data_IF_664835797048
#
_entry.id   IF_664835797048
#
_cell.length_a   1.000
_cell.length_b   1.000
_cell.length_c   1.000
_cell.angle_alpha   90.00
_cell.angle_beta   90.00
_cell.angle_gamma   90.00
#
_symmetry.space_group_name_H-M   'P 1'
#
loop_
_entity.id
_entity.type
_entity.pdbx_description
1 polymer ?
#
# COMPACT_ATOMS: atom_id res chain seq x y z
N UNK A 1 73.82 30.79 -28.70
CA UNK A 1 74.36 31.45 -29.99
C UNK A 1 74.58 30.90 -31.06
N UNK A 2 76.03 30.19 -30.71
CA UNK A 2 76.81 29.59 -31.38
C UNK A 2 75.59 28.63 -32.74
N UNK A 3 74.54 27.83 -32.37
CA UNK A 3 73.71 27.39 -33.15
C UNK A 3 72.95 28.39 -33.95
N UNK A 4 72.51 29.76 -33.61
CA UNK A 4 71.56 30.56 -34.04
C UNK A 4 72.76 30.88 -35.03
N UNK A 5 74.09 31.43 -34.83
CA UNK A 5 75.31 32.22 -36.23
C UNK A 5 75.09 31.25 -37.37
N UNK A 6 75.15 29.54 -36.97
CA UNK A 6 75.71 28.65 -37.83
C UNK A 6 74.72 28.32 -38.90
N UNK A 7 73.20 28.88 -38.57
CA UNK A 7 71.93 28.77 -38.98
C UNK A 7 72.21 29.29 -39.91
N UNK A 8 72.36 30.76 -39.84
CA UNK A 8 72.03 31.81 -40.79
C UNK A 8 73.58 31.92 -41.90
N UNK A 9 74.88 31.25 -41.65
CA UNK A 9 76.09 30.85 -42.76
C UNK A 9 75.26 30.10 -43.72
N UNK A 10 74.46 28.58 -42.71
CA UNK A 10 74.26 27.95 -43.85
C UNK A 10 73.15 27.81 -44.74
N UNK A 11 72.34 29.09 -44.34
CA UNK A 11 71.24 29.21 -45.21
C UNK A 11 71.06 30.04 -46.51
N UNK A 12 72.48 30.82 -46.35
CA UNK A 12 73.47 31.07 -47.50
C UNK A 12 73.22 30.53 -49.17
N UNK A 13 73.50 28.60 -48.75
CA UNK A 13 73.03 28.02 -50.10
C UNK A 13 72.32 27.16 -49.46
N UNK A 14 70.97 26.98 -49.66
CA UNK A 14 69.92 26.20 -48.99
C UNK A 14 69.79 25.07 -49.49
N UNK A 15 69.93 24.81 -50.97
CA UNK A 15 70.10 23.51 -51.57
C UNK A 15 71.33 22.42 -51.24
N UNK A 16 72.45 22.87 -50.95
CA UNK A 16 73.94 22.62 -50.64
C UNK A 16 73.54 21.91 -49.23
N UNK A 17 73.18 22.78 -48.21
CA UNK A 17 73.07 22.91 -46.79
C UNK A 17 71.74 22.44 -46.29
N UNK A 18 70.84 21.67 -47.03
CA UNK A 18 69.61 21.25 -46.84
C UNK A 18 69.75 20.46 -44.96
N UNK A 19 70.42 19.41 -45.31
CA UNK A 19 70.63 17.89 -44.17
C UNK A 19 71.29 19.09 -43.29
N UNK A 20 72.59 19.62 -43.13
CA UNK A 20 73.24 20.25 -42.00
C UNK A 20 72.10 21.50 -41.71
N UNK A 21 70.97 22.34 -42.36
CA UNK A 21 70.33 22.85 -41.48
C UNK A 21 69.35 22.29 -40.80
N UNK A 22 68.32 21.00 -41.38
CA UNK A 22 67.85 20.62 -40.43
C UNK A 22 68.34 19.49 -39.27
N UNK A 23 69.42 19.00 -39.29
CA UNK A 23 70.27 18.53 -38.25
C UNK A 23 70.51 20.20 -36.95
N UNK A 24 70.80 20.97 -36.99
CA UNK A 24 70.64 22.18 -36.48
C UNK A 24 69.33 22.76 -36.38
N UNK A 25 68.31 22.37 -36.85
CA UNK A 25 66.85 22.77 -36.92
C UNK A 25 66.48 21.62 -35.77
N UNK A 26 66.75 20.07 -35.75
CA UNK A 26 66.10 19.27 -35.13
C UNK A 26 67.12 19.98 -33.34
N UNK A 27 68.50 19.96 -33.51
CA UNK A 27 68.92 20.08 -31.97
C UNK A 27 68.71 21.35 -31.66
N UNK A 28 68.21 22.36 -32.21
CA UNK A 28 67.90 23.69 -31.60
C UNK A 28 66.17 23.89 -31.34
N UNK A 29 65.27 22.56 -31.95
CA UNK A 29 63.93 21.80 -31.27
C UNK A 29 63.89 21.58 -29.84
N UNK A 30 65.13 20.28 -30.15
CA UNK A 30 65.05 19.28 -28.65
C UNK A 30 65.56 20.22 -27.46
N UNK A 31 66.59 21.17 -27.67
CA UNK A 31 66.92 22.01 -26.71
C UNK A 31 65.44 23.48 -26.16
N UNK A 32 65.24 23.42 -27.42
CA UNK A 32 63.96 24.47 -26.82
C UNK A 32 63.04 23.44 -26.22
N UNK A 33 63.01 21.97 -26.18
CA UNK A 33 62.22 21.35 -25.79
C UNK A 33 62.61 20.84 -24.52
N UNK A 34 63.74 20.16 -24.37
CA UNK A 34 64.93 20.26 -22.69
C UNK A 34 64.65 21.79 -22.05
N UNK A 35 64.63 22.85 -22.51
CA UNK A 35 64.25 23.91 -21.36
C UNK A 35 63.15 24.18 -21.27
N UNK A 36 62.15 23.99 -22.36
CA UNK A 36 60.64 24.30 -21.68
C UNK A 36 60.35 23.00 -20.73
N UNK A 37 60.57 21.98 -20.92
CA UNK A 37 60.28 20.55 -19.64
C UNK A 37 60.94 21.19 -18.56
N UNK A 38 62.43 21.54 -18.55
CA UNK A 38 63.22 21.79 -17.19
C UNK A 38 62.38 23.17 -16.23
N UNK A 39 61.51 24.00 -17.19
CA UNK A 39 60.65 24.88 -16.73
C UNK A 39 59.39 24.35 -16.27
N UNK A 40 58.85 23.00 -16.05
CA UNK A 40 57.61 22.07 -15.48
C UNK A 40 58.23 21.81 -14.57
N UNK A 41 58.36 22.77 -13.71
CA UNK A 41 58.74 22.86 -12.23
C UNK A 41 56.81 22.52 -11.17
N UNK A 42 56.83 21.66 -11.63
CA UNK A 42 55.93 20.85 -10.70
C UNK A 42 55.84 20.05 -9.58
N UNK A 43 56.85 20.08 -8.99
CA UNK A 43 57.13 19.70 -7.37
C UNK A 43 55.95 20.45 -5.86
N UNK A 44 55.54 21.66 -6.38
CA UNK A 44 54.60 21.85 -5.77
C UNK A 44 53.42 21.59 -5.65
N UNK A 45 53.16 20.80 -6.32
CA UNK A 45 51.66 19.66 -6.50
C UNK A 45 51.40 19.26 -5.34
N UNK A 46 50.39 18.61 -5.25
CA UNK A 46 50.09 16.96 -4.51
C UNK A 46 50.43 16.17 -5.21
N UNK A 47 51.02 15.37 -4.78
CA UNK A 47 51.71 14.35 -5.20
C UNK A 47 50.46 13.15 -5.65
N UNK A 48 49.49 13.21 -5.02
CA UNK A 48 48.25 11.76 -5.27
C UNK A 48 47.01 12.77 -5.10
N UNK A 49 46.81 14.11 -6.02
CA UNK A 49 45.37 14.59 -6.18
C UNK A 49 44.45 13.86 -5.74
N UNK A 50 43.33 13.60 -4.64
CA UNK A 50 42.10 12.66 -4.69
C UNK A 50 42.77 11.53 -4.10
N UNK A 51 43.99 11.15 -4.02
CA UNK A 51 44.66 9.81 -3.86
C UNK A 51 45.42 9.18 -5.50
N UNK A 52 45.02 9.71 -6.48
CA UNK A 52 45.19 9.85 -7.96
C UNK A 52 46.63 9.84 -8.01
N UNK A 53 47.73 9.44 -8.45
CA UNK A 53 48.96 9.29 -8.34
C UNK A 53 49.17 10.63 -9.75
N UNK A 54 50.10 11.66 -9.59
CA UNK A 54 50.26 12.58 -11.10
C UNK A 54 50.52 12.60 -12.26
N UNK A 55 51.05 11.22 -12.23
CA UNK A 55 51.78 10.83 -13.34
C UNK A 55 50.74 10.02 -14.16
N UNK A 56 49.80 9.80 -13.59
CA UNK A 56 48.19 8.87 -14.63
C UNK A 56 48.00 10.29 -14.42
N UNK A 57 47.75 11.62 -14.31
CA UNK A 57 46.62 12.72 -14.51
C UNK A 57 47.18 13.42 -15.84
N UNK A 58 46.79 13.71 -17.08
CA UNK A 58 46.91 13.67 -18.54
C UNK A 58 47.09 15.53 -18.20
N UNK A 59 47.60 16.30 -17.02
CA UNK A 59 47.63 17.50 -17.01
C UNK A 59 48.34 18.35 -18.30
N UNK A 60 48.76 17.74 -18.97
CA UNK A 60 49.63 18.50 -20.16
C UNK A 60 48.07 18.20 -21.22
N UNK A 61 47.05 17.80 -20.91
CA UNK A 61 45.75 17.71 -21.92
C UNK A 61 44.97 19.01 -21.46
N UNK A 62 45.07 19.47 -20.01
CA UNK A 62 44.28 20.58 -19.75
C UNK A 62 44.22 21.87 -20.13
N UNK A 63 43.64 22.92 -21.32
CA UNK A 63 44.17 24.12 -21.21
C UNK A 63 44.31 25.22 -20.40
N UNK A 64 43.34 24.49 -19.09
CA UNK A 64 43.30 25.88 -17.69
C UNK A 64 44.72 25.42 -17.09
N UNK A 65 45.29 24.33 -17.02
CA UNK A 65 46.46 23.89 -16.23
C UNK A 65 47.69 24.28 -16.74
N UNK A 66 47.32 24.03 -18.50
CA UNK A 66 48.81 24.64 -19.02
C UNK A 66 48.83 26.12 -19.15
N UNK A 67 47.60 26.67 -18.76
CA UNK A 67 47.55 28.81 -18.75
C UNK A 67 48.10 29.15 -17.73
N UNK A 68 47.51 28.45 -16.58
CA UNK A 68 48.33 28.86 -15.40
C UNK A 68 49.73 28.51 -15.04
N UNK A 69 50.54 26.98 -15.61
CA UNK A 69 51.58 26.96 -15.43
C UNK A 69 52.63 27.96 -16.61
N UNK A 70 52.05 28.39 -17.45
CA UNK A 70 52.40 29.18 -18.10
C UNK A 70 52.70 30.72 -18.14
N UNK A 71 51.79 31.45 -17.20
CA UNK A 71 51.55 32.38 -16.42
C UNK A 71 53.02 32.49 -15.29
N UNK A 72 52.58 31.32 -14.28
CA UNK A 72 53.60 31.03 -13.47
C UNK A 72 55.01 31.20 -13.43
N UNK A 73 55.60 30.12 -15.03
CA UNK A 73 56.73 30.51 -15.50
C UNK A 73 57.08 31.99 -15.94
N UNK A 74 56.06 32.40 -16.41
CA UNK A 74 56.12 34.21 -16.52
C UNK A 74 56.28 35.17 -15.20
N UNK A 75 55.95 34.85 -14.53
CA UNK A 75 55.75 35.27 -12.91
C UNK A 75 57.51 35.27 -12.71
N UNK A 76 57.40 33.90 -12.73
CA UNK A 76 59.13 33.45 -11.84
C UNK A 76 59.93 33.88 -13.06
N UNK A 77 60.37 33.99 -14.13
CA UNK A 77 60.95 35.20 -15.05
C UNK A 77 61.35 36.50 -14.47
N UNK A 78 60.07 36.98 -14.55
CA UNK A 78 60.10 38.46 -13.98
C UNK A 78 60.46 38.64 -13.07
N UNK A 79 60.22 38.80 -11.82
CA UNK A 79 60.85 38.76 -11.08
C UNK A 79 59.83 37.77 -9.61
N UNK A 80 60.44 36.52 -8.89
CA UNK A 80 60.34 35.75 -8.14
C UNK A 80 59.66 36.40 -6.87
N UNK A 81 60.55 37.06 -6.43
CA UNK A 81 60.43 37.72 -5.06
C UNK A 81 59.22 38.86 -4.59
N UNK A 82 58.96 39.89 -5.80
CA UNK A 82 57.66 40.53 -5.82
C UNK A 82 56.81 40.01 -6.15
N UNK A 83 56.39 38.71 -7.11
CA UNK A 83 56.08 37.80 -7.43
C UNK A 83 55.24 36.96 -6.50
N UNK A 84 56.00 37.02 -5.52
CA UNK A 84 55.80 35.81 -4.61
C UNK A 84 54.39 35.14 -4.33
N UNK A 85 53.52 36.38 -3.67
CA UNK A 85 52.43 36.05 -3.44
C UNK A 85 51.34 35.04 -4.90
N UNK A 86 51.28 35.63 -5.99
CA UNK A 86 50.71 35.52 -7.27
C UNK A 86 51.38 34.09 -7.57
N UNK A 87 52.14 33.66 -7.31
CA UNK A 87 53.14 32.46 -7.74
C UNK A 87 52.38 31.68 -7.06
N UNK A 88 52.28 31.61 -5.52
CA UNK A 88 51.29 31.15 -4.46
C UNK A 88 50.01 30.95 -4.78
N UNK A 89 49.17 31.59 -4.63
CA UNK A 89 47.96 31.97 -5.40
C UNK A 89 47.81 31.08 -6.49
N UNK A 90 48.49 30.63 -7.83
CA UNK A 90 48.44 30.23 -8.61
C UNK A 90 48.87 29.09 -9.01
N UNK A 91 49.72 28.64 -8.34
CA UNK A 91 50.18 27.06 -7.13
C UNK A 91 49.14 26.31 -6.22
N UNK A 92 48.02 26.98 -6.08
CA UNK A 92 47.18 26.93 -5.40
C UNK A 92 45.81 26.59 -5.72
N UNK A 93 45.55 27.52 -7.23
CA UNK A 93 44.57 27.11 -8.21
C UNK A 93 45.13 26.30 -8.81
N UNK A 94 46.23 25.90 -9.47
CA UNK A 94 47.22 24.80 -9.96
C UNK A 94 46.56 23.10 -9.47
N UNK A 95 46.97 23.11 -8.54
CA UNK A 95 46.46 22.35 -7.18
C UNK A 95 44.90 22.07 -7.06
N UNK A 96 44.28 22.93 -7.07
CA UNK A 96 42.43 22.97 -6.92
C UNK A 96 42.59 22.00 -8.62
N UNK A 97 43.08 22.60 -9.42
CA UNK A 97 42.70 21.99 -11.06
C UNK A 97 43.05 20.62 -10.80
N UNK A 98 44.49 20.14 -10.07
CA UNK A 98 44.70 18.65 -10.40
C UNK A 98 43.66 17.72 -9.34
N UNK A 99 43.52 18.49 -8.39
CA UNK A 99 42.38 17.36 -7.74
C UNK A 99 40.68 17.27 -8.12
N UNK A 100 40.41 18.68 -8.85
CA UNK A 100 39.07 18.19 -9.86
C UNK A 100 39.83 17.44 -11.28
N UNK A 101 40.59 17.70 -11.67
CA UNK A 101 41.07 16.53 -12.93
C UNK A 101 41.07 15.57 -12.29
N UNK A 102 41.52 15.16 -11.31
CA UNK A 102 41.77 13.49 -10.42
C UNK A 102 39.87 12.80 -10.25
N UNK A 103 39.18 14.08 -9.89
CA UNK A 103 37.83 13.77 -9.81
C UNK A 103 37.09 13.13 -11.19
N UNK A 104 37.11 14.29 -12.26
CA UNK A 104 36.53 13.74 -13.63
C UNK A 104 37.33 12.49 -14.28
N UNK A 105 38.44 11.93 -14.05
CA UNK A 105 39.18 10.88 -14.04
C UNK A 105 38.30 10.01 -13.76
N UNK A 106 38.42 9.57 -12.28
CA UNK A 106 37.58 8.51 -11.35
C UNK A 106 36.30 8.16 -12.20
N UNK A 107 35.80 9.33 -12.23
CA UNK A 107 34.07 9.43 -12.78
C UNK A 107 34.19 8.45 -13.85
N UNK A 108 35.17 9.26 -15.46
CA UNK A 108 35.22 8.09 -16.41
C UNK A 108 35.51 7.35 -16.67
N UNK A 109 36.32 6.71 -15.53
CA UNK A 109 37.25 5.05 -15.53
C UNK A 109 35.86 4.48 -14.19
N UNK A 110 35.09 4.86 -13.63
CA UNK A 110 33.95 4.46 -13.49
C UNK A 110 33.00 3.75 -14.26
N UNK A 111 32.67 4.58 -15.19
CA UNK A 111 31.74 4.20 -16.48
C UNK A 111 32.47 3.13 -17.29
N UNK A 112 33.60 2.82 -17.05
CA UNK A 112 33.93 1.47 -17.96
C UNK A 112 33.63 0.60 -17.18
N UNK A 113 34.00 0.23 -15.93
CA UNK A 113 33.70 -1.45 -14.91
C UNK A 113 32.42 -1.16 -14.10
N UNK A 114 31.93 -0.21 -13.48
CA UNK A 114 30.79 -0.54 -12.54
C UNK A 114 29.43 -0.47 -13.16
N UNK A 115 28.67 -1.74 -12.78
CA UNK A 115 27.66 -1.28 -12.77
C UNK A 115 27.00 0.44 -12.90
N UNK A 116 26.11 0.64 -13.84
CA UNK A 116 25.55 2.16 -13.64
C UNK A 116 24.73 2.28 -12.81
N UNK A 117 23.81 1.04 -12.40
CA UNK A 117 22.85 1.30 -10.83
C UNK A 117 23.01 0.10 -10.00
N UNK A 118 24.02 -0.14 -9.04
CA UNK A 118 24.70 -1.28 -8.19
C UNK A 118 22.79 -0.87 -7.23
N UNK A 119 21.99 -2.02 -7.05
CA UNK A 119 21.08 -2.50 -6.20
C UNK A 119 20.01 -1.13 -6.83
N UNK A 120 19.57 -0.40 -7.89
CA UNK A 120 18.92 -0.07 -8.29
C UNK A 120 18.90 1.57 -8.44
N UNK A 121 20.59 1.61 -7.67
CA UNK A 121 20.98 3.34 -7.28
C UNK A 121 21.58 3.67 -8.10
N UNK A 122 21.88 5.10 -9.17
CA UNK A 122 22.28 5.48 -10.20
C UNK A 122 23.98 5.84 -9.37
N UNK A 123 24.82 4.69 -9.72
CA UNK A 123 26.59 5.39 -9.30
C UNK A 123 26.71 6.89 -8.82
N UNK A 124 26.33 7.83 -9.57
CA UNK A 124 26.17 9.42 -9.19
C UNK A 124 25.91 9.80 -8.22
N UNK A 125 24.96 8.85 -7.73
CA UNK A 125 24.21 9.35 -6.50
C UNK A 125 24.87 8.59 -5.25
N UNK A 126 25.81 7.57 -5.40
CA UNK A 126 26.76 6.91 -4.26
C UNK A 126 27.64 7.87 -3.99
N UNK A 127 28.00 7.79 -2.57
CA UNK A 127 29.26 8.34 -2.15
C UNK A 127 30.49 7.80 -2.10
N UNK A 128 30.96 7.47 -2.90
CA UNK A 128 31.76 6.53 -3.35
C UNK A 128 33.00 7.27 -3.15
N UNK A 129 33.89 8.25 -3.35
CA UNK A 129 34.51 9.03 -2.73
C UNK A 129 34.75 9.19 -1.28
N UNK A 130 33.64 9.19 -0.39
CA UNK A 130 33.64 9.12 0.48
C UNK A 130 34.17 7.86 1.13
N UNK A 131 33.94 6.54 0.45
CA UNK A 131 34.18 4.94 0.71
C UNK A 131 35.72 4.78 0.95
N UNK A 132 35.95 4.52 2.38
CA UNK A 132 37.92 4.53 1.79
C UNK A 132 38.09 3.09 1.47
N UNK A 133 37.23 2.24 1.38
CA UNK A 133 37.90 0.94 0.94
C UNK A 133 37.31 1.25 -0.65
N UNK A 134 36.44 1.40 -1.30
CA UNK A 134 36.19 1.55 -2.09
C UNK A 134 37.48 2.69 -3.28
N UNK A 135 37.74 3.60 -2.38
CA UNK A 135 39.03 4.98 -3.06
C UNK A 135 39.77 3.90 -3.20
N UNK A 136 40.52 3.11 -2.11
CA UNK A 136 42.00 2.39 -2.24
C UNK A 136 41.93 1.28 -3.20
N UNK A 137 41.03 0.82 -3.48
CA UNK A 137 40.68 -0.08 -4.24
C UNK A 137 40.58 0.63 -5.63
N UNK A 138 40.29 1.71 -6.04
CA UNK A 138 40.24 2.64 -7.47
C UNK A 138 41.15 3.11 -7.71
N UNK A 139 41.70 3.39 -6.74
CA UNK A 139 43.19 4.13 -7.11
C UNK A 139 44.35 2.53 -7.56
N UNK A 140 44.26 1.47 -6.98
CA UNK A 140 45.22 0.65 -7.04
C UNK A 140 44.84 -0.09 -8.56
N UNK A 141 43.38 0.02 -8.83
CA UNK A 141 43.36 -0.57 -9.93
C UNK A 141 43.94 1.00 -11.39
N UNK A 142 43.60 1.95 -11.36
CA UNK A 142 44.22 3.24 -11.82
C UNK A 142 45.72 2.84 -11.75
N UNK A 143 46.39 2.76 -11.03
CA UNK A 143 47.66 2.27 -10.72
C UNK A 143 48.26 1.03 -12.06
N UNK A 144 47.81 -0.29 -11.57
CA UNK A 144 47.79 -1.25 -12.44
C UNK A 144 47.29 -1.37 -14.10
N UNK A 145 46.58 -0.47 -14.59
CA UNK A 145 45.64 -0.44 -15.36
C UNK A 145 47.09 0.74 -16.30
N UNK A 146 47.74 1.88 -15.48
CA UNK A 146 48.32 2.76 -15.91
C UNK A 146 50.17 1.84 -16.29
N UNK A 147 50.34 0.95 -15.52
CA UNK A 147 51.50 0.04 -15.51
C UNK A 147 51.80 -0.90 -16.82
N UNK A 148 50.95 -1.69 -16.79
CA UNK A 148 50.78 -3.00 -17.28
C UNK A 148 49.61 -3.22 -17.61
N UNK A 149 48.62 -2.38 -18.88
CA UNK A 149 46.99 -3.03 -18.88
C UNK A 149 46.54 -4.28 -19.18
N UNK A 150 47.80 -5.06 -19.83
CA UNK A 150 47.57 -6.05 -20.43
C UNK A 150 48.17 -6.91 -19.54
N UNK A 151 49.39 -7.11 -19.03
CA UNK A 151 50.29 -8.12 -17.96
C UNK A 151 48.80 -8.40 -16.69
N UNK A 152 48.54 -6.40 -16.02
CA UNK A 152 47.71 -6.89 -14.96
C UNK A 152 46.23 -7.05 -15.14
N UNK A 153 45.50 -7.35 -16.51
CA UNK A 153 44.10 -7.52 -16.95
C UNK A 153 43.44 -8.49 -16.15
N UNK A 154 44.28 -9.69 -15.25
CA UNK A 154 43.71 -10.68 -14.49
C UNK A 154 43.25 -9.53 -12.80
N UNK A 155 43.90 -9.37 -12.47
CA UNK A 155 44.04 -8.40 -11.23
C UNK A 155 43.17 -6.84 -11.34
N UNK A 156 43.47 -6.41 -12.76
CA UNK A 156 42.04 -5.16 -12.57
C UNK A 156 41.02 -5.95 -12.88
N UNK A 157 40.74 -6.98 -13.67
CA UNK A 157 39.22 -7.70 -13.44
C UNK A 157 38.79 -8.04 -12.37
N UNK A 158 39.59 -8.75 -11.71
CA UNK A 158 39.52 -9.26 -9.96
C UNK A 158 38.87 -7.89 -8.80
N UNK A 159 39.69 -6.83 -9.16
CA UNK A 159 39.39 -5.77 -8.63
C UNK A 159 38.08 -5.02 -9.07
N UNK A 160 38.08 -4.57 -10.56
CA UNK A 160 36.48 -4.33 -10.96
C UNK A 160 35.50 -5.29 -10.46
N UNK A 161 35.76 -6.76 -9.92
CA UNK A 161 34.42 -7.19 -9.26
C UNK A 161 34.38 -6.89 -8.01
N UNK A 162 35.37 -6.41 -7.12
CA UNK A 162 35.38 -6.19 -5.64
C UNK A 162 34.60 -4.78 -5.73
N UNK A 163 35.03 -3.73 -6.48
CA UNK A 163 34.20 -2.41 -6.42
C UNK A 163 33.03 -2.32 -6.68
N UNK A 164 32.80 -3.48 -7.94
CA UNK A 164 31.27 -3.35 -8.09
C UNK A 164 30.39 -4.19 -6.94
N UNK A 165 31.11 -5.12 -6.01
CA UNK A 165 30.54 -6.09 -5.01
C UNK A 165 30.46 -4.82 -3.33
N UNK A 166 31.48 -3.60 -3.47
CA UNK A 166 31.51 -2.67 -2.66
C UNK A 166 30.83 -1.27 -3.17
N UNK A 167 30.35 -1.20 -4.27
CA UNK A 167 29.21 -0.07 -4.84
C UNK A 167 28.13 -0.81 -4.14
N UNK A 168 27.57 -2.02 -4.43
CA UNK A 168 26.38 -2.21 -4.24
C UNK A 168 25.95 -2.76 -2.75
N UNK A 169 27.43 -2.89 -1.62
CA UNK A 169 27.60 -2.30 -0.44
C UNK A 169 26.97 -1.06 -0.05
N UNK A 170 27.47 0.26 -0.47
CA UNK A 170 27.26 1.36 -0.18
C UNK A 170 26.03 1.72 -0.93
N UNK A 171 25.03 1.04 -1.99
CA UNK A 171 24.41 1.57 -2.70
C UNK A 171 23.03 0.82 -1.30
N UNK A 172 23.63 -0.23 -0.60
CA UNK A 172 22.44 -0.93 0.12
C UNK A 172 22.43 -0.11 1.53
N UNK A 173 23.57 0.56 1.53
CA UNK A 173 23.43 1.58 2.85
C UNK A 173 22.92 2.83 2.57
N UNK A 174 23.03 3.11 1.87
CA UNK A 174 22.10 4.60 1.10
C UNK A 174 20.69 4.34 1.57
N UNK A 175 20.21 3.13 0.95
CA UNK A 175 18.63 2.68 1.16
C UNK A 175 18.47 2.54 2.40
N UNK A 176 19.55 1.69 3.36
CA UNK A 176 19.06 1.92 5.05
C UNK A 176 19.25 3.28 5.58
N UNK A 177 19.93 3.92 5.63
CA UNK A 177 19.92 5.81 5.49
C UNK A 177 18.60 5.92 5.36
N UNK A 178 18.35 6.20 3.91
CA UNK A 178 16.82 6.55 3.67
C UNK A 178 15.80 6.06 4.18
N UNK A 179 15.49 5.28 4.86
CA UNK A 179 14.32 4.28 5.38
C UNK A 179 14.89 4.62 7.41
N UNK A 180 15.95 4.87 8.14
CA UNK A 180 15.93 4.62 9.17
C UNK A 180 14.85 5.67 9.97
N UNK A 181 15.06 7.01 9.36
CA UNK A 181 14.07 8.07 10.25
C UNK A 181 12.47 8.06 9.40
N UNK A 182 12.38 7.01 8.82
CA UNK A 182 10.79 6.67 8.33
C UNK A 182 9.94 6.04 9.36
N UNK A 183 8.58 5.95 8.80
CA UNK A 183 7.56 4.75 9.96
C UNK A 183 8.21 3.62 9.69
N UNK A 184 8.33 2.51 10.27
CA UNK A 184 8.44 0.96 10.45
C UNK A 184 7.77 0.32 9.54
N UNK A 185 6.27 0.81 10.38
CA UNK A 185 5.43 -0.20 9.51
C UNK A 185 4.10 0.73 9.06
N UNK A 186 4.52 1.40 7.82
CA UNK A 186 2.96 2.17 7.42
C UNK A 186 1.91 0.83 6.94
N UNK A 187 1.05 1.43 7.40
CA UNK A 187 -0.25 1.01 7.30
C UNK A 187 -0.22 -0.64 8.16
N UNK A 188 0.56 -0.59 9.07
CA UNK A 188 1.19 -2.29 9.92
C UNK A 188 1.96 -3.49 8.68
N UNK A 189 2.05 -2.64 7.50
CA UNK A 189 3.28 -3.03 6.77
C UNK A 189 4.35 -3.16 7.06
N UNK A 190 5.64 -3.98 7.91
CA UNK A 190 6.82 -3.88 7.37
C UNK A 190 7.60 -2.69 6.18
N UNK A 191 8.41 -1.42 6.45
CA UNK A 191 8.70 -0.68 5.35
C UNK A 191 9.85 -1.52 4.33
N UNK A 192 10.73 -2.73 5.36
CA UNK A 192 11.31 -3.30 4.89
C UNK A 192 10.59 -4.54 3.14
N UNK A 193 9.87 -4.78 3.40
CA UNK A 193 8.56 -5.54 2.69
C UNK A 193 7.82 -5.53 1.59
N UNK A 194 7.55 -3.56 1.58
CA UNK A 194 7.36 -2.84 0.69
C UNK A 194 8.03 -2.93 -0.07
N UNK A 195 9.68 -2.82 -0.02
CA UNK A 195 10.42 -2.43 -0.94
C UNK A 195 10.27 -0.67 -1.91
N UNK A 196 10.04 0.35 -0.74
CA UNK A 196 10.22 1.86 -1.35
C UNK A 196 11.24 1.89 -2.74
N UNK A 197 12.11 1.99 -1.98
CA UNK A 197 13.55 2.23 -3.37
C UNK A 197 12.93 1.23 -4.86
N UNK A 198 12.09 0.82 -4.97
CA UNK A 198 11.18 -0.11 -6.32
C UNK A 198 10.49 0.91 -7.26
N UNK A 199 10.21 1.86 -6.11
CA UNK A 199 9.19 2.71 -6.62
C UNK A 199 9.67 4.10 -7.10
N UNK A 200 9.99 4.73 -8.31
CA UNK A 200 10.88 5.60 -8.79
C UNK A 200 10.01 6.58 -8.31
N UNK A 201 9.00 6.96 -7.93
CA UNK A 201 8.54 8.30 -7.17
C UNK A 201 9.40 8.70 -5.48
N UNK A 202 9.40 7.72 -4.57
CA UNK A 202 9.92 7.36 -3.41
C UNK A 202 11.23 7.43 -4.16
N UNK A 203 11.87 6.54 -4.81
CA UNK A 203 13.16 7.52 -5.20
C UNK A 203 13.84 8.07 -5.41
N UNK A 204 12.51 9.03 -6.18
CA UNK A 204 13.02 10.28 -6.56
C UNK A 204 13.07 11.27 -5.15
N UNK A 205 12.00 10.95 -3.99
CA UNK A 205 11.56 11.76 -3.56
C UNK A 205 13.65 11.62 -1.96
N UNK A 206 13.71 9.85 -2.00
CA UNK A 206 14.95 9.94 -1.07
C UNK A 206 16.14 10.58 -1.52
N UNK A 207 16.17 10.82 -3.01
CA UNK A 207 17.50 11.50 -3.67
C UNK A 207 17.33 13.03 -3.66
N UNK A 208 16.15 13.32 -3.53
CA UNK A 208 15.71 15.30 -2.96
C UNK A 208 16.40 15.08 -1.67
N UNK A 209 15.79 14.22 -0.75
CA UNK A 209 16.18 14.46 0.87
C UNK A 209 17.86 14.71 1.10
N UNK A 210 18.04 13.78 0.72
CA UNK A 210 19.29 13.37 0.63
C UNK A 210 20.54 14.62 0.13
N UNK A 211 19.78 15.52 -0.46
CA UNK A 211 20.40 16.71 -1.45
C UNK A 211 20.36 17.99 -1.05
N UNK A 212 18.71 18.11 0.16
CA UNK A 212 18.59 19.07 0.80
C UNK A 212 18.96 19.89 1.83
N UNK A 213 20.55 18.66 2.40
CA UNK A 213 21.02 19.58 3.53
C UNK A 213 22.24 20.62 2.59
N UNK A 214 22.47 20.68 1.34
CA UNK A 214 23.39 20.97 0.51
C UNK A 214 22.86 22.57 -0.51
N UNK A 215 21.85 22.27 -0.56
CA UNK A 215 20.61 23.99 -1.21
C UNK A 215 20.21 24.82 -0.30
N UNK A 216 20.10 25.87 -0.02
CA UNK A 216 19.64 27.06 0.72
C UNK A 216 18.49 27.04 -0.53
N UNK A 217 17.18 26.27 0.30
CA UNK A 217 15.93 26.32 -0.43
C UNK A 217 15.47 24.89 -0.65
N UNK A 218 16.18 24.15 0.07
CA UNK A 218 15.57 22.67 -0.11
C UNK A 218 14.31 22.41 0.75
N UNK A 219 13.50 21.56 1.14
CA UNK A 219 12.70 20.96 2.33
C UNK A 219 13.48 20.88 3.41
N UNK A 220 12.91 21.63 4.75
CA UNK A 220 13.13 20.54 5.65
C UNK A 220 13.33 19.24 5.51
N UNK A 221 14.39 18.70 6.70
CA UNK A 221 14.51 17.03 6.88
C UNK A 221 12.98 16.36 7.46
N UNK A 222 12.15 17.37 7.88
CA UNK A 222 11.09 17.02 8.35
C UNK A 222 9.96 16.81 7.30
N UNK A 223 9.90 17.33 6.41
CA UNK A 223 9.14 17.99 5.30
C UNK A 223 9.54 16.84 4.15
N UNK A 224 10.44 16.20 3.73
CA UNK A 224 11.43 15.11 3.14
C UNK A 224 10.97 13.56 3.59
N UNK A 225 10.76 13.70 5.16
CA UNK A 225 10.69 12.78 5.98
C UNK A 225 9.11 12.48 5.53
N UNK A 226 8.07 13.21 5.69
CA UNK A 226 6.87 13.67 5.46
C UNK A 226 6.46 13.03 4.24
N UNK A 227 6.90 13.58 3.35
CA UNK A 227 7.11 13.22 2.43
C UNK A 227 6.87 12.01 1.78
N UNK A 228 8.04 11.55 2.08
CA UNK A 228 8.78 9.65 2.05
C UNK A 228 7.17 9.14 2.87
N UNK A 229 7.51 9.08 4.34
CA UNK A 229 6.24 8.43 4.45
C UNK A 229 4.61 8.36 4.21
N UNK A 230 4.69 9.16 3.34
CA UNK A 230 3.09 9.56 3.30
C UNK A 230 3.25 8.59 1.22
N UNK A 231 4.46 8.81 0.84
CA UNK A 231 4.67 7.79 -0.45
C UNK A 231 4.31 6.09 -0.15
N UNK A 232 5.43 5.77 1.49
CA UNK A 232 5.37 4.47 1.95
C UNK A 232 3.87 4.03 2.61
N UNK A 233 3.10 4.88 2.85
CA UNK A 233 1.34 4.51 3.16
C UNK A 233 0.68 4.66 1.94
N UNK A 234 0.74 5.15 0.59
CA UNK A 234 0.19 4.78 -0.47
C UNK A 234 0.95 3.51 -0.99
N UNK A 235 2.09 3.21 -0.85
CA UNK A 235 2.79 1.53 -1.21
C UNK A 235 2.02 0.93 -0.55
N UNK A 236 1.34 0.65 0.78
CA UNK A 236 0.82 -0.26 1.80
C UNK A 236 -0.55 -0.48 1.19
N UNK A 237 -1.20 0.90 0.86
CA UNK A 237 -2.70 0.84 0.79
C UNK A 237 -2.58 0.09 -0.81
N UNK A 238 -1.66 0.64 -1.54
CA UNK A 238 -1.55 -0.24 -3.15
C UNK A 238 -1.75 -1.92 -2.78
N UNK A 239 -0.73 -2.07 -1.92
CA UNK A 239 -0.64 -3.66 -1.20
C UNK A 239 -2.01 -4.63 -0.85
N UNK A 240 -2.16 -3.62 0.08
CA UNK A 240 -3.37 -4.08 0.94
C UNK A 240 -4.76 -4.20 -0.28
N UNK A 241 -5.31 -2.91 -1.01
CA UNK A 241 -6.29 -3.19 -2.05
C UNK A 241 -5.77 -3.54 -3.12
N UNK A 242 -4.70 -4.13 -3.42
CA UNK A 242 -4.81 -4.95 -5.10
C UNK A 242 -4.65 -6.22 -4.86
N UNK A 243 -4.96 -6.99 -4.04
CA UNK A 243 -4.75 -8.41 -3.64
C UNK A 243 -6.01 -8.64 -3.04
N UNK A 244 -7.03 -8.20 -2.90
CA UNK A 244 -8.12 -8.21 -2.83
C UNK A 244 -9.30 -9.44 -3.85
N UNK A 245 -8.14 -10.39 -4.67
CA UNK A 245 -8.83 -11.05 -5.72
C UNK A 245 -9.52 -12.15 -5.33
N UNK A 246 -9.32 -12.52 -3.81
CA UNK A 246 -9.59 -13.80 -3.47
C UNK A 246 -11.32 -13.83 -2.64
N UNK A 247 -11.70 -12.63 -2.58
CA UNK A 247 -12.65 -11.93 -2.48
C UNK A 247 -14.06 -12.20 -2.78
N UNK A 248 -15.50 -12.87 -2.11
CA UNK A 248 -16.16 -12.79 -3.24
C UNK A 248 -16.39 -11.59 -3.68
N UNK A 249 -17.18 -11.23 -5.49
CA UNK A 249 -17.35 -9.60 -5.71
C UNK A 249 -18.34 -8.84 -5.11
N UNK A 250 -19.90 -9.75 -4.48
CA UNK A 250 -21.11 -9.71 -4.67
C UNK A 250 -21.61 -10.10 -2.76
N UNK A 251 -20.85 -10.41 -1.81
CA UNK A 251 -20.69 -10.93 -0.17
C UNK A 251 -22.27 -10.27 -0.32
N UNK A 252 -22.98 -11.48 -0.16
CA UNK A 252 -24.61 -11.51 0.42
C UNK A 252 -25.66 -10.56 -0.81
N UNK A 253 -25.04 -10.32 -1.92
CA UNK A 253 -25.52 -9.71 -3.15
C UNK A 253 -24.96 -8.64 -3.06
N UNK A 254 -24.12 -7.77 -2.17
CA UNK A 254 -23.72 -6.36 -1.69
C UNK A 254 -22.09 -6.46 -2.39
N UNK A 255 -22.13 -5.31 -3.79
CA UNK A 255 -20.81 -5.43 -4.13
C UNK A 255 -19.80 -4.75 -3.41
N UNK A 256 -18.68 -5.24 -3.14
CA UNK A 256 -17.50 -5.47 -1.98
C UNK A 256 -16.88 -4.02 -2.17
N UNK A 257 -17.63 -2.40 -3.08
CA UNK A 257 -17.07 -1.25 -3.26
C UNK A 257 -18.15 -0.55 -2.23
N UNK A 258 -19.43 -1.30 -2.15
CA UNK A 258 -19.74 -0.85 -1.33
C UNK A 258 -19.89 -1.03 0.60
N UNK A 259 -19.07 -1.99 0.78
CA UNK A 259 -18.62 -2.70 1.78
C UNK A 259 -17.71 -1.57 2.90
N UNK A 260 -17.63 -0.95 4.06
CA UNK A 260 -16.05 -0.16 4.62
C UNK A 260 -15.25 -0.91 5.00
N UNK A 261 -14.36 -1.79 3.95
CA UNK A 261 -13.41 -3.00 4.22
C UNK A 261 -11.77 -2.26 4.34
N UNK A 262 -12.11 -0.51 4.07
CA UNK A 262 -10.69 -0.39 4.35
C UNK A 262 -11.06 0.88 5.71
N UNK A 263 -11.99 0.42 6.33
CA UNK A 263 -12.52 1.26 7.55
C UNK A 263 -12.84 0.41 9.06
N UNK A 264 -13.04 -0.73 8.50
CA UNK A 264 -13.26 -2.01 9.13
C UNK A 264 -12.17 -2.81 10.30
N UNK A 265 -11.90 -2.47 11.21
CA UNK A 265 -10.30 -2.68 11.71
C UNK A 265 -9.98 -3.63 11.91
N UNK A 266 -11.12 -4.71 12.53
CA UNK A 266 -11.10 -6.54 12.18
C UNK A 266 -10.33 -7.01 10.73
N UNK A 267 -11.30 -6.48 9.93
CA UNK A 267 -10.66 -6.80 8.05
C UNK A 267 -9.20 -6.15 7.83
N UNK A 268 -8.51 -5.39 8.48
CA UNK A 268 -7.59 -4.61 7.64
C UNK A 268 -6.85 -5.31 9.05
N UNK A 269 -7.01 -6.11 10.20
CA UNK A 269 -5.43 -6.52 11.18
C UNK A 269 -4.93 -7.94 10.33
N UNK A 270 -6.44 -8.24 9.99
CA UNK A 270 -6.16 -10.02 9.13
C UNK A 270 -5.60 -9.41 7.73
N UNK A 271 -6.24 -8.34 7.13
CA UNK A 271 -5.58 -8.32 5.59
C UNK A 271 -4.01 -7.70 6.12
N UNK A 272 -3.43 -6.94 6.54
CA UNK A 272 -1.72 -6.98 7.23
C UNK A 272 -1.57 -8.13 7.62
N UNK A 273 -2.21 -8.91 8.05
CA UNK A 273 -1.11 -10.55 8.82
C UNK A 273 -1.16 -11.09 7.42
N UNK A 274 -2.29 -11.33 6.53
CA UNK A 274 -2.03 -11.63 5.08
C UNK A 274 -1.24 -11.44 4.52
N UNK A 275 -1.02 -9.93 4.05
CA UNK A 275 -0.06 -8.97 3.17
C UNK A 275 1.75 -9.31 3.50
N UNK A 276 1.97 -9.14 5.03
CA UNK A 276 3.25 -9.57 5.68
C UNK A 276 3.25 -11.06 5.27
N UNK A 277 2.73 -11.75 5.05
CA UNK A 277 2.97 -13.27 4.67
C UNK A 277 3.16 -13.74 3.62
N UNK A 278 2.43 -12.98 2.61
CA UNK A 278 2.32 -13.11 1.35
C UNK A 278 3.58 -12.39 0.40
N UNK A 279 4.33 -11.51 1.06
CA UNK A 279 5.27 -10.65 1.16
C UNK A 279 6.44 -11.63 1.49
N UNK A 280 6.41 -12.18 2.88
CA UNK A 280 7.61 -12.74 3.25
C UNK A 280 7.80 -13.99 3.09
N UNK A 281 7.10 -15.16 2.20
CA UNK A 281 7.13 -16.52 2.11
C UNK A 281 6.33 -16.90 1.75
N UNK A 282 5.08 -16.90 0.42
CA UNK A 282 3.84 -17.32 0.13
C UNK A 282 3.73 -18.77 0.48
N UNK A 283 4.88 -19.43 -0.28
CA UNK A 283 4.72 -20.99 -0.38
C UNK A 283 4.77 -21.31 0.97
N UNK A 284 5.76 -21.48 1.58
CA UNK A 284 5.54 -21.55 3.40
C UNK A 284 4.34 -21.05 3.94
N UNK A 285 4.02 -20.25 3.68
CA UNK A 285 2.68 -19.31 4.58
C UNK A 285 1.70 -19.77 3.66
N UNK A 286 1.47 -20.86 3.13
CA UNK A 286 0.32 -21.18 2.21
C UNK A 286 -0.82 -20.85 3.18
N UNK A 287 -0.94 -22.37 3.77
CA UNK A 287 -1.82 -22.74 5.06
C UNK A 287 -2.58 -21.58 5.83
N UNK A 288 -1.42 -20.74 6.51
CA UNK A 288 -2.03 -19.60 6.90
C UNK A 288 -2.83 -18.55 6.40
N UNK A 289 -2.02 -18.22 5.37
CA UNK A 289 -2.92 -17.47 3.91
C UNK A 289 -3.87 -18.12 3.84
N UNK A 290 -4.23 -18.93 3.53
CA UNK A 290 -5.17 -19.85 3.31
C UNK A 290 -7.08 -19.59 4.15
N UNK A 291 -6.44 -19.97 5.17
CA UNK A 291 -7.37 -19.38 7.05
C UNK A 291 -7.34 -18.07 6.68
N UNK A 292 -6.62 -17.30 6.48
CA UNK A 292 -6.90 -15.73 6.72
C UNK A 292 -8.16 -15.32 5.69
N UNK A 293 -7.94 -15.77 4.55
CA UNK A 293 -8.22 -15.54 3.48
C UNK A 293 -9.97 -16.10 3.73
N UNK A 294 -10.45 -17.37 4.22
CA UNK A 294 -11.49 -17.61 4.46
C UNK A 294 -12.41 -17.12 5.70
N UNK A 295 -11.16 -16.44 6.93
CA UNK A 295 -12.02 -15.63 7.59
C UNK A 295 -12.37 -13.90 7.15
N UNK A 296 -11.36 -13.85 6.07
CA UNK A 296 -11.29 -12.21 5.05
C UNK A 296 -12.65 -12.64 4.87
N UNK A 297 -13.14 -13.09 3.93
CA UNK A 297 -14.40 -13.89 3.55
C UNK A 297 -15.44 -13.58 4.12
N UNK A 298 -15.42 -14.23 5.05
CA UNK A 298 -16.12 -14.09 6.66
C UNK A 298 -16.63 -12.87 6.63
N UNK A 299 -15.89 -12.33 7.07
CA UNK A 299 -15.69 -10.92 7.44
C UNK A 299 -16.49 -10.05 6.59
N UNK A 300 -16.29 -10.42 5.51
CA UNK A 300 -16.66 -9.25 4.17
C UNK A 300 -18.25 -9.82 4.23
N UNK A 301 -18.64 -11.02 4.14
CA UNK A 301 -20.04 -11.45 4.46
C UNK A 301 -20.81 -10.85 5.36
N UNK A 302 -20.30 -11.13 6.52
CA UNK A 302 -20.49 -10.52 7.84
C UNK A 302 -21.14 -9.15 7.45
N UNK A 303 -20.02 -7.82 7.13
CA UNK A 303 -20.42 -6.76 6.63
C UNK A 303 -21.61 -6.39 5.46
N UNK A 304 -21.74 -7.28 4.93
CA UNK A 304 -22.41 -6.95 4.21
C UNK A 304 -23.91 -7.48 4.18
N UNK A 305 -24.04 -8.32 5.48
CA UNK A 305 -25.12 -8.25 6.05
C UNK A 305 -25.66 -7.37 6.98
N UNK A 306 -24.73 -6.87 7.83
CA UNK A 306 -24.84 -5.92 8.53
C UNK A 306 -25.16 -4.52 7.79
N UNK A 307 -24.44 -4.67 6.80
CA UNK A 307 -25.14 -2.91 6.20
C UNK A 307 -26.26 -3.49 5.49
N UNK A 308 -27.05 -4.56 4.99
CA UNK A 308 -28.67 -4.76 4.87
C UNK A 308 -29.54 -5.06 5.48
N UNK A 309 -29.25 -5.18 6.88
CA UNK A 309 -29.90 -5.29 8.48
C UNK A 309 -30.17 -3.47 8.62
N UNK A 310 -28.76 -3.58 8.71
CA UNK A 310 -29.34 -1.79 8.94
C UNK A 310 -30.21 -0.75 8.08
N UNK A 311 -30.00 -1.43 7.02
CA UNK A 311 -30.92 -0.24 5.89
C UNK A 311 -32.76 -0.75 5.77
N UNK A 312 -32.93 -1.38 6.70
CA UNK A 312 -34.60 -1.82 6.69
C UNK A 312 -35.55 -1.23 7.34
N UNK A 313 -34.76 0.25 7.36
CA UNK A 313 -35.69 1.48 7.91
C UNK A 313 -36.84 1.62 7.49
N UNK A 314 -37.34 1.26 6.05
CA UNK A 314 -38.47 1.70 5.75
C UNK A 314 -39.67 0.41 5.66
N UNK A 315 -39.07 -0.52 6.52
CA UNK A 315 -40.44 -1.91 6.36
C UNK A 315 -41.38 -1.52 7.87
N UNK A 316 -42.60 -1.82 7.67
CA UNK A 316 -43.53 -1.72 8.12
C UNK A 316 -42.64 -2.17 10.17
N UNK A 317 -42.83 -1.42 11.10
CA UNK A 317 -42.56 -2.47 11.90
C UNK A 317 -43.18 -3.71 12.54
N UNK A 318 -44.42 -3.54 12.47
CA UNK A 318 -45.45 -4.56 12.72
C UNK A 318 -46.26 -4.69 11.71
N UNK A 319 -46.41 -6.05 10.47
CA UNK A 319 -46.82 -6.22 9.65
C UNK A 319 -47.80 -7.23 10.14
N UNK A 320 -48.87 -7.13 10.33
CA UNK A 320 -50.27 -8.05 10.70
C UNK A 320 -50.12 -7.89 12.47
N UNK A 321 -49.74 -6.76 13.11
CA UNK A 321 -49.18 -6.75 14.51
C UNK A 321 -47.81 -7.77 15.49
N UNK A 322 -47.38 -8.09 13.88
CA UNK A 322 -46.07 -8.82 14.47
C UNK A 322 -44.91 -8.39 14.27
N UNK A 323 -44.06 -8.30 15.75
CA UNK A 323 -42.90 -7.94 15.06
C UNK A 323 -41.57 -8.49 14.36
N UNK A 324 -41.17 -7.42 13.41
CA UNK A 324 -40.41 -7.28 12.43
C UNK A 324 -39.05 -8.35 12.61
N UNK A 325 -38.57 -8.83 14.46
CA UNK A 325 -37.56 -9.23 14.85
C UNK A 325 -37.93 -10.63 15.52
N UNK A 326 -39.60 -10.92 14.86
CA UNK A 326 -39.66 -12.17 14.72
C UNK A 326 -39.56 -13.21 13.54
N UNK A 327 -39.84 -12.28 12.33
CA UNK A 327 -39.89 -12.61 11.23
C UNK A 327 -38.36 -13.32 10.82
N UNK A 328 -38.45 -14.27 10.16
CA UNK A 328 -36.81 -14.90 9.68
C UNK A 328 -36.97 -14.18 8.19
N UNK A 329 -36.51 -12.79 8.13
CA UNK A 329 -36.02 -12.12 7.41
C UNK A 329 -34.52 -12.26 6.57
N UNK A 330 -33.60 -12.60 7.46
CA UNK A 330 -32.40 -13.04 7.12
C UNK A 330 -32.29 -14.74 6.74
N UNK A 331 -33.19 -15.60 6.92
CA UNK A 331 -33.24 -16.94 5.85
C UNK A 331 -34.20 -16.87 4.64
N UNK A 332 -34.83 -16.02 4.63
CA UNK A 332 -36.10 -15.72 3.17
C UNK A 332 -35.13 -15.41 2.07
N UNK A 333 -34.93 -16.10 1.18
CA UNK A 333 -34.10 -16.24 -0.18
C UNK A 333 -34.90 -14.79 -1.15
N UNK A 334 -35.99 -14.58 -1.08
CA UNK A 334 -36.88 -13.58 -1.80
C UNK A 334 -36.54 -12.42 -1.06
N UNK A 335 -36.81 -12.12 0.38
CA UNK A 335 -36.51 -11.11 1.02
C UNK A 335 -34.69 -10.20 0.84
N UNK A 336 -34.13 -11.63 0.78
CA UNK A 336 -32.67 -11.42 1.14
C UNK A 336 -32.21 -11.17 -0.63
N UNK A 337 -32.55 -11.42 -1.29
CA UNK A 337 -32.86 -10.36 -3.01
C UNK A 337 -33.54 -9.97 -3.11
N UNK A 338 -34.55 -9.71 -2.58
CA UNK A 338 -35.12 -8.06 -2.69
C UNK A 338 -34.03 -6.94 -2.35
N UNK A 339 -33.53 -7.47 -0.86
CA UNK A 339 -32.19 -6.72 -0.23
C UNK A 339 -31.78 -5.99 -0.78
N UNK A 340 -30.41 -7.28 -1.29
CA UNK A 340 -29.34 -6.69 -1.98
C UNK A 340 -29.65 -6.09 -3.60
N UNK A 341 -30.64 -6.26 -4.17
CA UNK A 341 -31.20 -5.13 -5.67
C UNK A 341 -31.39 -4.35 -5.06
N UNK A 342 -31.80 -3.63 -3.84
CA UNK A 342 -32.50 -2.13 -3.25
C UNK A 342 -30.94 -2.01 -2.98
N UNK A 343 -30.16 -2.48 -2.45
CA UNK A 343 -29.06 -1.96 -1.95
C UNK A 343 -27.56 -1.54 -3.16
N UNK A 344 -28.24 -2.34 -4.42
CA UNK A 344 -27.36 -1.91 -5.59
C UNK A 344 -28.39 -0.95 -6.20
N UNK A 345 -29.52 -0.41 -6.75
CA UNK A 345 -30.05 0.24 -7.22
C UNK A 345 -29.59 1.67 -6.54
N UNK A 346 -29.50 1.71 -5.14
CA UNK A 346 -29.94 2.51 -4.08
C UNK A 346 -28.05 3.13 -4.27
N UNK A 347 -26.65 2.71 -4.48
CA UNK A 347 -25.62 2.31 -4.98
C UNK A 347 -25.12 3.57 -6.24
N UNK A 348 -25.92 2.64 -7.20
CA UNK A 348 -25.61 3.32 -8.33
C UNK A 348 -26.15 4.45 -8.99
N UNK A 349 -27.41 5.03 -8.89
CA UNK A 349 -27.83 6.08 -9.11
C UNK A 349 -29.89 6.39 -8.07
N UNK A 350 -29.53 6.96 -6.84
CA UNK A 350 -30.24 7.24 -6.28
C UNK A 350 -31.70 7.77 -6.57
N UNK A 351 -31.60 8.98 -7.77
CA UNK A 351 -32.08 9.98 -7.99
C UNK A 351 -32.91 9.18 -9.25
N UNK A 352 -32.33 8.44 -9.89
CA UNK A 352 -32.79 7.39 -11.20
C UNK A 352 -33.29 6.25 -11.22
N UNK A 353 -33.49 5.77 -9.81
CA UNK A 353 -33.84 4.46 -9.38
C UNK A 353 -34.74 4.49 -8.70
N UNK A 354 -35.46 6.26 -7.79
CA UNK A 354 -35.84 6.35 -6.80
C UNK A 354 -37.50 5.58 -6.99
N UNK A 355 -37.81 5.69 -8.52
CA UNK A 355 -39.34 4.55 -8.87
C UNK A 355 -39.05 3.30 -8.56
N UNK A 356 -37.88 2.73 -8.86
CA UNK A 356 -37.44 1.33 -8.69
C UNK A 356 -37.01 0.82 -7.52
N UNK A 357 -36.71 1.29 -6.32
CA UNK A 357 -36.73 1.58 -4.86
C UNK A 357 -37.65 1.65 -4.28
N UNK A 358 -38.71 2.24 -4.47
CA UNK A 358 -39.89 2.34 -3.97
C UNK A 358 -40.92 1.04 -4.33
N UNK A 359 -40.80 0.45 -5.67
CA UNK A 359 -41.81 -0.49 -5.86
C UNK A 359 -40.93 -1.73 -5.56
N UNK A 360 -39.67 -1.60 -5.15
CA UNK A 360 -38.47 -2.96 -4.41
C UNK A 360 -39.42 -2.98 -2.76
N UNK A 361 -39.11 -1.49 -2.58
CA UNK A 361 -39.28 -0.90 -0.93
C UNK A 361 -41.04 -1.67 -0.73
N UNK A 362 -41.93 -1.47 -1.35
CA UNK A 362 -43.21 -1.78 -1.27
C UNK A 362 -43.44 -3.34 -1.70
N UNK A 363 -42.53 -4.15 -2.24
CA UNK A 363 -42.39 -5.56 -2.61
C UNK A 363 -41.78 -6.01 -1.11
N UNK A 364 -41.01 -5.71 -0.80
CA UNK A 364 -40.31 -6.34 0.53
C UNK A 364 -41.54 -5.91 1.72
N UNK A 365 -41.73 -4.59 2.54
CA UNK A 365 -43.43 -4.73 2.76
C UNK A 365 -44.32 -5.73 2.61
N UNK A 366 -44.70 -6.01 1.62
CA UNK A 366 -45.31 -6.95 1.15
C UNK A 366 -45.11 -8.65 1.46
N UNK A 367 -43.75 -8.69 1.42
CA UNK A 367 -42.99 -9.66 1.41
C UNK A 367 -43.20 -10.27 3.51
N UNK A 368 -42.79 -9.16 4.11
CA UNK A 368 -42.97 -8.80 5.53
C UNK A 368 -44.47 -9.13 6.15
N UNK A 369 -45.23 -8.78 5.00
CA UNK A 369 -47.37 -9.22 5.32
C UNK A 369 -47.35 -10.67 5.05
N UNK A 370 -46.53 -11.12 4.28
CA UNK A 370 -46.68 -12.81 4.02
C UNK A 370 -46.18 -13.44 4.77
N UNK A 371 -45.15 -13.24 5.39
CA UNK A 371 -44.01 -13.72 6.61
C UNK A 371 -45.04 -13.63 7.70
N UNK A 372 -45.44 -12.30 8.16
CA UNK A 372 -46.05 -12.52 9.31
C UNK A 372 -47.69 -13.13 9.51
N UNK A 373 -48.28 -13.12 8.20
CA UNK A 373 -49.38 -14.35 8.71
C UNK A 373 -49.08 -15.65 8.45
N UNK A 374 -47.79 -16.13 7.66
CA UNK A 374 -47.11 -17.28 7.98
C UNK A 374 -47.00 -17.69 9.13
N UNK A 375 -45.92 -16.90 10.26
CA UNK A 375 -45.85 -16.86 11.33
C UNK A 375 -47.27 -16.84 12.44
N UNK A 376 -48.30 -16.13 12.54
CA UNK A 376 -49.33 -16.28 13.04
C UNK A 376 -50.10 -17.63 12.54
N UNK A 377 -49.87 -18.13 11.63
CA UNK A 377 -50.65 -19.43 10.67
C UNK A 377 -50.06 -20.21 12.07
N UNK A 378 -48.31 -20.27 12.14
CA UNK A 378 -47.26 -21.08 12.60
C UNK A 378 -47.50 -21.50 14.20
N UNK A 379 -47.71 -20.35 14.68
CA UNK A 379 -48.15 -19.99 15.94
C UNK A 379 -49.49 -21.05 17.05
N UNK A 380 -50.52 -20.78 15.65
CA UNK A 380 -51.83 -21.67 15.91
C UNK A 380 -51.70 -23.38 15.64
N UNK A 381 -50.63 -23.52 15.29
CA UNK A 381 -50.28 -24.77 14.61
C UNK A 381 -50.27 -26.14 15.98
N UNK A 382 -51.37 -26.62 16.04
CA UNK A 382 -51.76 -27.59 17.07
C UNK A 382 -53.28 -27.27 17.83
N UNK A 383 -53.45 -25.96 17.44
CA UNK A 383 -54.67 -25.65 18.22
C UNK A 383 -55.91 -26.03 17.55
N UNK A 384 -56.92 -26.05 18.13
CA UNK A 384 -58.40 -26.56 17.70
C UNK A 384 -58.86 -25.29 17.30
N UNK A 385 -59.39 -25.22 15.92
CA UNK A 385 -59.74 -24.56 15.02
C UNK A 385 -61.41 -24.03 15.45
N UNK A 386 -62.06 -25.10 16.07
CA UNK A 386 -63.65 -24.82 16.15
C UNK A 386 -63.51 -24.63 17.34
N UNK A 387 -62.92 -24.46 18.35
CA UNK A 387 -63.28 -24.29 20.16
C UNK A 387 -64.75 -23.99 20.44
N UNK A 388 -65.65 -24.82 20.72
CA UNK A 388 -67.39 -24.82 21.17
C UNK A 388 -67.52 -24.05 19.39
N UNK A 389 -67.69 -24.78 18.35
CA UNK A 389 -68.42 -24.98 17.39
C UNK A 389 -68.00 -23.44 16.74
N UNK A 390 -66.86 -22.44 17.50
CA UNK A 390 -66.72 -21.02 17.40
C UNK A 390 -65.69 -21.13 16.31
N UNK A 391 -65.68 -20.68 14.88
CA UNK A 391 -64.08 -20.41 14.31
C UNK A 391 -63.20 -19.66 15.20
N UNK A 392 -61.98 -20.19 15.12
CA UNK A 392 -61.12 -19.58 16.09
C UNK A 392 -60.26 -18.54 15.78
N UNK A 393 -60.86 -18.10 14.10
CA UNK A 393 -60.34 -16.40 13.63
C UNK A 393 -61.26 -15.57 13.79
N UNK A 394 -62.47 -15.88 14.59
CA UNK A 394 -63.46 -14.97 15.15
C UNK A 394 -62.91 -14.89 16.52
N UNK A 395 -62.48 -15.80 17.10
CA UNK A 395 -61.73 -15.44 18.77
C UNK A 395 -60.56 -14.50 19.30
N UNK A 396 -59.68 -13.84 17.70
CA UNK A 396 -58.60 -13.05 17.74
C UNK A 396 -58.08 -13.59 18.57
N UNK A 397 -57.49 -14.65 19.19
CA UNK A 397 -56.14 -15.53 20.07
C UNK A 397 -55.06 -14.15 20.27
N UNK A 398 -54.65 -14.26 19.11
CA UNK A 398 -53.21 -12.89 19.42
C UNK A 398 -53.41 -11.88 20.26
N UNK A 399 -55.02 -11.10 19.95
CA UNK A 399 -55.29 -10.23 20.70
C UNK A 399 -55.58 -10.24 22.30
N UNK A 400 -55.63 -11.39 22.57
CA UNK A 400 -55.33 -12.16 24.03
C UNK A 400 -53.98 -11.81 24.59
N UNK A 401 -54.01 -11.38 25.81
CA UNK A 401 -52.59 -11.17 26.84
C UNK A 401 -51.97 -12.71 26.92
N UNK A 402 -53.26 -13.25 27.45
CA UNK A 402 -52.89 -14.63 28.09
C UNK A 402 -52.59 -15.81 27.09
N UNK A 403 -52.96 -15.47 26.09
CA UNK A 403 -52.68 -16.16 24.80
C UNK A 403 -51.80 -15.48 23.84
N UNK A 404 -51.54 -14.30 23.81
CA UNK A 404 -50.31 -14.08 23.45
C UNK A 404 -48.66 -14.22 24.22
N UNK A 405 -49.05 -14.45 25.58
CA UNK A 405 -47.72 -15.00 25.91
C UNK A 405 -47.36 -16.47 25.90
N UNK A 406 -48.40 -17.32 25.67
CA UNK A 406 -48.07 -18.53 25.52
C UNK A 406 -47.84 -18.88 23.76
N UNK A 407 -48.31 -17.80 23.18
CA UNK A 407 -47.40 -17.61 21.54
C UNK A 407 -45.85 -17.29 21.72
N UNK A 408 -45.51 -16.45 22.63
CA UNK A 408 -44.17 -16.43 23.35
C UNK A 408 -43.29 -17.68 23.57
N UNK A 409 -44.06 -18.51 24.43
CA UNK A 409 -43.23 -19.33 24.95
C UNK A 409 -43.52 -20.57 23.67
N UNK A 410 -43.92 -20.63 22.73
CA UNK A 410 -44.14 -21.41 22.05
C UNK A 410 -42.96 -21.82 20.70
N UNK A 411 -42.99 -20.16 20.76
CA UNK A 411 -42.35 -19.87 19.45
C UNK A 411 -40.70 -19.88 19.75
N UNK A 412 -39.80 -19.80 21.55
CA UNK A 412 -39.06 -19.91 21.63
C UNK A 412 -38.71 -21.20 21.66
N UNK A 413 -39.69 -22.48 22.62
CA UNK A 413 -39.94 -23.92 22.40
C UNK A 413 -39.35 -24.36 20.92
N UNK A 414 -40.01 -23.86 19.84
CA UNK A 414 -40.05 -24.20 18.74
C UNK A 414 -38.39 -23.52 17.96
N UNK A 415 -38.00 -22.88 18.47
CA UNK A 415 -36.73 -22.77 17.88
C UNK A 415 -35.61 -24.34 18.10
N UNK A 416 -35.88 -25.54 18.98
CA UNK A 416 -35.39 -26.81 19.03
C UNK A 416 -36.34 -27.92 19.39
N UNK A 417 -37.46 -27.95 17.97
CA UNK A 417 -38.69 -28.77 18.17
C UNK A 417 -38.17 -30.14 18.85
N UNK A 418 -37.37 -30.56 18.53
CA UNK A 418 -36.93 -31.76 18.86
C UNK A 418 -36.69 -32.05 20.60
N UNK A 419 -35.53 -31.21 20.83
CA UNK A 419 -35.84 -31.79 22.77
C UNK A 419 -36.69 -30.71 23.38
N UNK A 420 -37.38 -29.98 22.59
CA UNK A 420 -38.98 -29.39 23.15
C UNK A 420 -40.15 -29.76 23.33
N UNK A 421 -39.91 -31.09 22.40
CA UNK A 421 -41.19 -32.08 21.93
C UNK A 421 -42.60 -31.83 23.13
N UNK A 422 -42.11 -32.15 24.25
CA UNK A 422 -43.06 -32.76 25.81
C UNK A 422 -43.53 -30.91 26.13
N UNK A 423 -42.88 -30.22 25.87
CA UNK A 423 -43.04 -28.73 26.36
C UNK A 423 -43.94 -28.16 25.52
N UNK A 424 -43.62 -28.22 24.00
CA UNK A 424 -44.53 -27.93 23.21
C UNK A 424 -45.93 -28.53 23.18
N UNK A 425 -45.99 -29.77 23.67
CA UNK A 425 -47.35 -30.09 23.40
C UNK A 425 -48.14 -29.72 24.35
N UNK A 426 -47.65 -29.40 25.82
CA UNK A 426 -47.97 -28.92 27.25
C UNK A 426 -47.98 -27.28 26.99
N UNK A 427 -47.37 -26.52 25.66
CA UNK A 427 -48.09 -25.29 26.04
C UNK A 427 -48.96 -25.55 24.53
N UNK A 428 -49.30 -25.90 23.57
CA UNK A 428 -50.52 -26.41 22.85
C UNK A 428 -51.85 -26.64 23.64
N UNK A 429 -51.70 -27.51 24.61
CA UNK A 429 -52.45 -27.85 25.35
C UNK A 429 -53.21 -26.44 26.24
N UNK A 430 -52.31 -25.38 26.62
CA UNK A 430 -52.27 -24.44 27.61
C UNK A 430 -53.07 -23.58 26.52
N UNK A 431 -52.46 -23.27 25.01
CA UNK A 431 -53.37 -22.46 24.30
C UNK A 431 -54.77 -23.11 23.81
N UNK A 432 -55.15 -23.94 23.95
CA UNK A 432 -56.62 -25.08 23.47
C UNK A 432 -57.13 -24.44 24.51
N UNK A 433 -56.66 -24.20 25.94
CA UNK A 433 -57.72 -24.32 26.99
C UNK A 433 -58.26 -23.00 27.05
N UNK A 434 -57.22 -22.08 26.54
CA UNK A 434 -57.10 -20.06 26.30
C UNK A 434 -57.73 -20.27 25.34
N UNK A 435 -58.11 -20.69 24.53
CA UNK A 435 -58.80 -20.60 22.99
C UNK A 435 -60.28 -21.10 23.84
N UNK A 436 -60.65 -22.41 24.34
CA UNK A 436 -61.93 -22.82 24.93
C UNK A 436 -62.42 -21.68 25.93
N UNK A 437 -61.61 -21.18 26.81
CA UNK A 437 -61.91 -19.88 27.16
C UNK A 437 -62.80 -18.84 27.06
N UNK A 438 -62.14 -18.12 25.78
CA UNK A 438 -61.97 -17.21 24.87
C UNK A 438 -63.19 -17.60 23.80
N UNK A 439 -63.83 -18.52 23.54
CA UNK A 439 -64.92 -19.24 22.87
C UNK A 439 -66.12 -19.02 23.81
N UNK A 440 -65.74 -19.52 25.32
CA UNK A 440 -67.36 -19.72 26.25
C UNK A 440 -67.52 -18.50 26.57
N UNK A 441 -65.90 -17.74 26.15
CA UNK A 441 -66.54 -15.64 26.64
C UNK A 441 -67.70 -15.78 25.80
N UNK A 442 -67.79 -15.79 24.51
CA UNK A 442 -68.12 -15.20 23.62
C UNK A 442 -69.89 -15.60 23.43
N UNK A 443 -69.64 -16.54 23.49
CA UNK A 443 -71.49 -17.43 24.44
C UNK A 443 -72.06 -17.04 25.70
N UNK A 444 -71.02 -15.63 26.31
CA UNK A 444 -71.74 -15.28 27.72
C UNK A 444 -73.31 -14.46 27.45
N UNK A 445 -74.00 -15.54 28.13
CA UNK A 445 -75.29 -15.28 28.02
C UNK A 445 -76.34 -14.04 28.83
N UNK A 446 -75.22 -13.48 28.89
CA UNK A 446 -75.36 -12.32 29.88
C UNK A 446 -76.41 -10.84 29.72
N UNK A 447 -76.78 -11.34 28.05
CA UNK A 447 -78.15 -10.35 27.73
C UNK A 447 -79.51 -11.04 27.56
N UNK A 448 -79.49 -12.58 27.74
CA UNK A 448 -80.56 -13.44 27.98
C UNK A 448 -81.17 -12.86 29.63
N UNK A 449 -82.72 -13.20 29.92
CA UNK A 449 -83.11 -13.12 31.13
C UNK A 449 -82.83 -13.55 31.72
N UNK A 450 -82.34 -13.64 33.59
CA UNK A 450 -81.89 -14.72 34.10
C UNK A 450 -82.76 -15.50 34.63
N UNK A 451 -84.15 -15.00 34.35
CA UNK A 451 -85.10 -16.15 34.73
C UNK A 451 -86.61 -16.12 33.94
N UNK A 452 -86.21 -16.37 32.07
CA UNK A 452 -87.28 -16.76 31.19
C UNK A 452 -88.30 -17.24 31.77
N UNK A 453 -89.42 -16.86 31.84
CA UNK A 453 -90.93 -17.19 32.46
C UNK A 453 -90.78 -17.97 34.20
N UNK A 454 -89.95 -17.04 34.95
CA UNK A 454 -89.86 -17.53 36.22
C UNK A 454 -88.58 -18.58 36.62
N UNK A 455 -88.11 -19.14 35.25
CA UNK A 455 -87.10 -20.62 35.54
C UNK A 455 -85.47 -20.02 35.32
N UNK A 456 -85.01 -20.80 36.49
CA UNK A 456 -83.37 -19.87 36.55
C UNK A 456 -82.81 -20.34 35.38
N UNK A 457 -82.01 -19.21 34.36
CA UNK A 457 -81.74 -19.39 32.94
C UNK A 457 -80.51 -21.25 33.23
N UNK A 458 -80.00 -21.13 34.71
CA UNK A 458 -78.81 -22.11 34.69
C UNK A 458 -79.22 -23.68 34.66
N UNK A 459 -80.63 -23.75 34.33
CA UNK A 459 -81.31 -24.86 34.56
C UNK A 459 -81.88 -25.35 33.33
N UNK A 460 -81.77 -24.52 32.33
CA UNK A 460 -82.09 -24.46 31.23
C UNK A 460 -81.08 -25.20 30.26
N UNK A 461 -81.20 -26.45 29.92
CA UNK A 461 -80.62 -27.32 28.59
C UNK A 461 -80.46 -26.47 27.20
N UNK A 462 -79.92 -25.12 27.32
CA UNK A 462 -79.97 -24.98 26.35
C UNK A 462 -78.67 -25.29 25.36
N UNK A 463 -77.91 -24.89 25.52
CA UNK A 463 -76.57 -25.95 24.96
C UNK A 463 -77.31 -27.21 24.01
N UNK A 464 -77.97 -27.95 24.40
CA UNK A 464 -79.03 -29.42 23.53
C UNK A 464 -79.85 -28.55 22.82
N UNK A 465 -80.28 -27.24 22.66
CA UNK A 465 -81.18 -27.06 21.59
C UNK A 465 -80.96 -26.59 20.03
N UNK A 466 -81.13 -27.23 19.29
CA UNK A 466 -80.75 -26.57 17.72
C UNK A 466 -81.64 -25.78 17.38
N UNK A 467 -82.14 -24.98 17.70
CA UNK A 467 -82.46 -23.48 17.44
C UNK A 467 -82.19 -22.69 18.38
N UNK A 468 -81.71 -22.73 19.60
CA UNK A 468 -81.13 -21.86 20.15
C UNK A 468 -79.58 -21.67 19.70
N UNK A 469 -78.81 -22.77 19.56
CA UNK A 469 -77.27 -22.72 18.38
C UNK A 469 -77.76 -22.17 17.07
N UNK A 470 -78.65 -21.95 16.58
CA UNK A 470 -78.65 -21.59 14.82
C UNK A 470 -78.88 -19.91 14.77
N UNK A 471 -79.28 -19.15 15.89
CA UNK A 471 -79.43 -18.29 16.16
C UNK A 471 -77.87 -17.03 16.80
#
# INVERSE_FOLDING_TARGET
>A
AALVSDIRELKKDRRKNADAIEGIVRAMNGRADALAAAQLDRGFLDPEPAGVPLEILSLDADDAFHAAETERARLKLSDPRRNAGKIKELEDDMNARAHVLAGELKEKEREIFLDPQPGGVPVSELPLDSDESFHTMEVERLRLRNEDPRGNAAKIKDLEGQLNERALDVARAVKEEDLEALESAPRGIPLALLRPHDDEAFASLAKEARGAGRKSGGPSPHAAADALNERARELADQVLRGDRGFLDREPEGVPLSMLPLDTDRGFHEMEVERAVLKLTDPKKNADKIAALEDRLTDRAHELAHERLSGDRGFLNPGPEGVPLEILPLDEDPKFHQMEAERAKLKAQDPRRNERKVADLENAMNDRCHELACDQLREDLAGVDKEPRDIPLELLHPHGDPAFAALVSDIRELKKDRRKNADAIEGIVRAMNGRADALAAAQLDRGFLDPEPAGVPLEILSLDADDAFHAA
#
